data_IF_845797377950
#
_entry.id   IF_845797377950
#
_cell.length_a   1.000
_cell.length_b   1.000
_cell.length_c   1.000
_cell.angle_alpha   90.00
_cell.angle_beta   90.00
_cell.angle_gamma   90.00
#
_symmetry.space_group_name_H-M   'P 1'
#
loop_
_entity.id
_entity.type
_entity.pdbx_description
1 polymer ?
#
# COMPACT_ATOMS: atom_id res chain seq x y z
N UNK A 1 15.65 6.91 8.43
CA UNK A 1 13.89 6.01 9.37
C UNK A 1 13.83 5.10 7.98
N UNK A 2 13.36 4.07 8.77
CA UNK A 2 13.52 2.68 7.90
C UNK A 2 11.68 2.74 7.71
N UNK A 3 11.14 2.51 5.94
CA UNK A 3 10.18 2.43 5.62
C UNK A 3 9.83 0.79 6.62
N UNK A 4 8.70 1.30 6.81
CA UNK A 4 7.50 0.13 7.58
C UNK A 4 6.91 -0.49 7.01
N UNK A 5 6.77 -2.11 7.13
CA UNK A 5 5.82 -2.58 6.21
C UNK A 5 4.49 -2.77 7.25
N UNK A 6 3.10 -2.43 6.50
CA UNK A 6 1.88 -2.09 6.83
C UNK A 6 1.22 -3.14 6.27
N UNK A 7 0.28 -3.71 6.63
CA UNK A 7 -1.08 -4.61 6.03
C UNK A 7 -2.51 -3.64 6.39
N UNK A 8 -2.56 -2.94 5.16
CA UNK A 8 -3.63 -2.05 4.94
C UNK A 8 -5.23 -2.16 3.74
N UNK A 9 -5.91 -2.36 4.13
CA UNK A 9 -7.17 -2.55 3.04
C UNK A 9 -7.28 -1.16 2.21
N UNK A 10 -6.84 -0.73 1.19
CA UNK A 10 -7.46 -0.10 0.20
C UNK A 10 -9.05 -0.74 -0.30
N UNK A 11 -9.63 -0.02 -0.13
CA UNK A 11 -11.18 0.44 -0.40
C UNK A 11 -11.60 1.62 -1.71
N UNK A 12 -10.77 2.34 -2.08
CA UNK A 12 -10.99 3.28 -3.30
C UNK A 12 -9.40 3.56 -3.57
N UNK A 13 -9.37 3.85 -5.16
CA UNK A 13 -8.22 4.42 -6.08
C UNK A 13 -8.43 5.45 -6.60
N UNK A 14 -7.84 6.69 -6.45
CA UNK A 14 -8.05 7.53 -6.84
C UNK A 14 -7.58 7.99 -7.93
N UNK A 15 -7.90 9.24 -8.15
CA UNK A 15 -7.21 9.83 -9.92
C UNK A 15 -5.53 9.74 -9.71
N UNK A 16 -4.90 9.26 -10.89
CA UNK A 16 -3.56 9.39 -11.13
C UNK A 16 -3.10 11.37 -11.23
N UNK A 17 -2.50 11.13 -10.30
CA UNK A 17 -1.92 13.01 -10.17
C UNK A 17 -0.27 12.76 -10.56
N UNK A 18 -0.09 14.07 -10.55
CA UNK A 18 1.62 14.29 -10.94
C UNK A 18 2.10 15.62 -9.95
N UNK A 19 2.93 15.35 -9.46
CA UNK A 19 4.06 15.97 -8.57
C UNK A 19 4.82 17.31 -9.28
N UNK A 20 4.67 18.74 -8.58
CA UNK A 20 5.57 19.55 -9.13
C UNK A 20 6.77 18.96 -10.18
N UNK A 21 7.70 18.34 -10.00
CA UNK A 21 9.08 17.29 -10.55
C UNK A 21 8.20 16.56 -11.95
N UNK A 22 7.09 16.51 -12.22
CA UNK A 22 6.34 15.43 -13.31
C UNK A 22 6.58 14.28 -12.80
N UNK A 23 6.67 13.58 -11.62
CA UNK A 23 6.35 12.42 -11.05
C UNK A 23 5.08 12.10 -10.81
N UNK A 24 4.18 11.03 -11.69
CA UNK A 24 3.05 10.69 -11.32
C UNK A 24 3.09 10.04 -10.17
N UNK A 25 1.63 10.02 -8.84
CA UNK A 25 1.22 9.24 -8.32
C UNK A 25 -0.19 9.06 -8.00
N UNK A 26 -0.48 8.45 -7.26
CA UNK A 26 -2.00 7.54 -7.23
C UNK A 26 -2.19 7.91 -5.18
N UNK A 27 -3.74 8.72 -5.35
CA UNK A 27 -4.09 8.65 -3.63
C UNK A 27 -4.86 7.40 -3.41
N UNK A 28 -4.84 6.35 -3.04
CA UNK A 28 -5.73 5.66 -2.30
C UNK A 28 -6.09 5.62 -1.15
N UNK A 29 -7.61 4.85 -0.89
CA UNK A 29 -7.88 5.68 0.33
C UNK A 29 -7.83 4.34 1.06
N UNK A 30 -7.84 3.87 2.02
CA UNK A 30 -7.73 3.13 3.30
C UNK A 30 -8.60 3.01 3.86
N UNK A 31 -8.53 1.95 4.96
CA UNK A 31 -8.88 2.00 6.51
C UNK A 31 -8.81 2.52 7.12
N UNK A 32 -7.00 2.87 7.30
CA UNK A 32 -6.40 3.74 8.25
C UNK A 32 -5.90 4.64 7.79
N UNK A 33 -6.35 5.60 6.85
CA UNK A 33 -6.48 6.71 5.97
C UNK A 33 -5.81 6.56 4.69
N UNK A 34 -5.23 7.87 4.44
CA UNK A 34 -4.64 7.66 2.99
C UNK A 34 -3.41 6.97 2.79
N UNK A 35 -3.36 6.50 1.06
CA UNK A 35 -1.62 5.35 0.96
C UNK A 35 -1.60 6.52 -0.34
N UNK A 36 0.18 7.33 -0.54
CA UNK A 36 0.39 7.69 -1.85
C UNK A 36 1.50 6.45 -2.42
N UNK A 37 0.97 6.45 -3.73
CA UNK A 37 1.40 5.42 -4.68
C UNK A 37 2.19 5.98 -5.55
N UNK A 38 3.49 5.94 -5.72
CA UNK A 38 4.33 6.30 -6.86
C UNK A 38 4.03 5.84 -8.21
N UNK A 39 3.51 6.26 -9.47
CA UNK A 39 3.43 6.23 -10.53
C UNK A 39 4.89 6.24 -11.36
N UNK A 40 5.56 5.22 -11.39
CA UNK A 40 7.05 4.74 -11.53
C UNK A 40 7.09 5.55 -13.27
N UNK A 41 7.57 5.67 -14.08
CA UNK A 41 7.69 5.26 -15.52
C UNK A 41 8.25 3.96 -15.43
N UNK A 42 7.32 3.24 -16.81
CA UNK A 42 7.14 1.69 -16.97
C UNK A 42 8.56 1.22 -16.42
N UNK A 43 8.75 0.04 -15.75
CA UNK A 43 7.49 -0.55 -15.33
C UNK A 43 7.56 -0.28 -14.02
N UNK A 44 6.26 0.01 -13.36
CA UNK A 44 5.81 -0.21 -12.13
C UNK A 44 4.30 -1.45 -11.74
N UNK A 45 4.67 -2.41 -12.00
CA UNK A 45 3.65 -3.46 -11.64
C UNK A 45 2.79 -3.04 -10.45
N UNK A 46 3.39 -2.78 -9.80
CA UNK A 46 2.42 -2.14 -8.05
C UNK A 46 0.84 -1.92 -8.86
N UNK A 47 1.12 -0.74 -9.70
CA UNK A 47 -0.09 -0.24 -9.81
C UNK A 47 -1.42 -0.74 -10.87
N UNK A 48 -0.48 -1.79 -11.99
CA UNK A 48 -1.05 -2.53 -12.51
C UNK A 48 -1.63 -3.62 -11.70
N UNK A 49 -1.41 -3.80 -10.92
CA UNK A 49 -1.85 -5.28 -9.87
C UNK A 49 -3.09 -4.48 -9.33
N UNK A 50 -3.05 -3.63 -8.61
CA UNK A 50 -4.13 -2.89 -8.10
C UNK A 50 -5.45 -2.43 -8.65
N UNK A 51 -4.72 -1.70 -10.34
CA UNK A 51 -5.75 -1.56 -10.86
C UNK A 51 -6.87 -2.79 -11.03
N UNK A 52 -6.21 -4.13 -11.36
CA UNK A 52 -6.63 -5.14 -12.16
C UNK A 52 -7.63 -5.80 -10.63
N UNK A 53 -7.66 -5.61 -10.18
CA UNK A 53 -8.17 -5.93 -8.21
C UNK A 53 -9.44 -5.31 -8.28
N UNK A 54 -10.38 -6.16 -7.87
CA UNK A 54 -12.08 -5.70 -7.37
C UNK A 54 -11.52 -5.46 -5.81
N UNK A 55 -11.99 -4.37 -5.57
CA UNK A 55 -11.60 -3.43 -4.28
C UNK A 55 -13.34 -3.56 -3.56
N UNK A 56 -13.09 -3.99 -2.40
CA UNK A 56 -12.02 -3.35 -0.95
C UNK A 56 -10.75 -4.93 -1.47
N UNK A 57 -9.53 -4.41 -1.22
CA UNK A 57 -8.41 -5.26 -1.32
C UNK A 57 -7.45 -5.37 -0.04
N UNK A 58 -6.92 -6.18 0.72
CA UNK A 58 -6.08 -5.99 1.47
C UNK A 58 -4.64 -6.37 1.01
N UNK A 59 -3.65 -5.16 1.30
CA UNK A 59 -2.47 -5.61 0.85
C UNK A 59 -1.21 -5.23 1.79
N UNK A 60 -0.08 -5.47 1.79
CA UNK A 60 0.67 -5.24 2.57
C UNK A 60 2.32 -4.25 1.46
N UNK A 61 2.28 -3.43 2.10
CA UNK A 61 3.40 -2.48 1.46
C UNK A 61 4.34 -1.57 2.70
N UNK A 62 5.02 -1.87 2.14
CA UNK A 62 6.61 -0.83 2.96
C UNK A 62 5.79 0.90 3.18
N UNK A 63 5.93 1.65 3.95
CA UNK A 63 4.83 2.83 4.08
C UNK A 63 6.13 3.72 4.83
N UNK A 64 5.97 5.04 4.79
CA UNK A 64 6.52 5.73 5.57
C UNK A 64 5.31 6.89 5.96
N UNK A 65 5.20 7.09 6.92
CA UNK A 65 4.27 7.99 7.84
C UNK A 65 4.78 9.57 7.02
N UNK A 66 3.84 9.98 6.77
CA UNK A 66 3.70 11.50 6.64
C UNK A 66 3.92 11.82 8.10
N UNK A 67 4.74 12.72 8.12
CA UNK A 67 5.23 13.56 9.77
C UNK A 67 4.44 15.11 9.51
N UNK A 68 3.81 15.29 8.52
CA UNK A 68 3.00 16.54 8.61
C UNK A 68 1.59 16.32 8.58
N UNK A 69 0.98 15.00 8.19
CA UNK A 69 -0.11 14.85 7.61
C UNK A 69 -0.32 13.39 8.74
N UNK A 70 -1.33 13.40 9.14
CA UNK A 70 -1.43 12.18 10.46
C UNK A 70 -2.56 11.50 9.14
N UNK A 71 -2.13 10.33 9.12
CA UNK A 71 -2.81 9.35 8.42
C UNK A 71 -2.74 9.21 6.78
N UNK A 72 -1.46 10.51 6.31
CA UNK A 72 -1.40 10.08 4.95
C UNK A 72 0.16 9.01 5.03
N UNK A 73 0.26 8.28 4.32
CA UNK A 73 1.29 7.01 3.89
C UNK A 73 1.62 7.46 2.67
N UNK A 74 3.10 7.42 2.45
CA UNK A 74 4.00 7.36 1.23
C UNK A 74 4.98 6.18 1.21
N UNK A 75 4.17 5.31 -0.36
CA UNK A 75 4.82 3.93 -0.22
C UNK A 75 6.30 4.44 -1.64
N UNK A 76 7.54 4.11 -0.75
CA UNK A 76 8.61 4.34 -1.53
C UNK A 76 8.60 4.24 -3.64
N UNK A 77 8.63 4.43 -4.41
CA UNK A 77 8.40 4.06 -5.71
C UNK A 77 9.26 2.57 -5.74
N UNK A 78 9.99 2.28 -5.49
CA UNK A 78 10.99 0.67 -5.17
C UNK A 78 10.36 0.00 -4.08
N UNK A 79 9.22 0.11 -3.71
CA UNK A 79 8.45 -0.81 -2.50
C UNK A 79 7.60 -1.89 -3.30
N UNK A 80 7.79 -2.66 -3.13
CA UNK A 80 6.82 -3.99 -3.77
C UNK A 80 5.14 -3.99 -2.52
N UNK A 81 4.17 -4.10 -3.29
CA UNK A 81 3.05 -3.90 -2.83
C UNK A 81 3.13 -5.56 -2.89
N UNK A 82 2.46 -5.89 -1.91
CA UNK A 82 2.23 -7.84 -2.01
C UNK A 82 0.44 -7.90 -1.51
N UNK A 83 -0.56 -8.25 -2.50
CA UNK A 83 -1.59 -8.40 -2.28
C UNK A 83 -2.12 -9.82 -1.41
N UNK A 84 -2.71 -9.64 0.02
CA UNK A 84 -3.08 -10.39 0.38
C UNK A 84 -4.52 -11.14 0.07
N UNK A 85 -4.11 -12.23 -0.16
CA UNK A 85 -5.15 -13.48 -0.67
C UNK A 85 -6.08 -13.38 0.70
N UNK A 86 -7.13 -13.22 0.68
CA UNK A 86 -8.20 -13.20 1.78
C UNK A 86 -8.41 -14.91 2.44
N UNK A 87 -8.05 -15.80 1.48
CA UNK A 87 -7.95 -17.53 1.97
C UNK A 87 -6.77 -17.75 2.88
N UNK A 88 -5.86 -17.26 2.95
CA UNK A 88 -4.73 -16.99 4.29
C UNK A 88 -4.84 -16.52 5.11
N UNK A 89 -6.17 -15.61 5.44
CA UNK A 89 -6.31 -15.05 7.16
C UNK A 89 -7.01 -16.13 8.04
N UNK A 90 -6.60 -17.62 7.91
CA UNK A 90 -7.01 -18.53 8.80
C UNK A 90 -5.93 -19.27 9.60
N UNK A 91 -5.36 -18.46 9.34
CA UNK A 91 -4.08 -19.01 10.84
C UNK A 91 -3.66 -17.72 11.42
N UNK A 92 -4.34 -17.29 12.84
CA UNK A 92 -3.00 -16.83 14.09
C UNK A 92 -2.17 -17.72 14.08
N UNK A 93 -1.35 -17.10 14.29
CA UNK A 93 0.43 -17.53 14.73
C UNK A 93 -0.21 -18.30 16.29
N UNK A 94 -0.83 -18.36 16.60
CA UNK A 94 -0.46 -19.07 17.51
C UNK A 94 1.17 -19.86 17.77
N UNK A 95 1.75 -19.32 18.23
CA UNK A 95 3.43 -19.56 19.10
C UNK A 95 2.74 -20.05 19.94
N UNK A 96 2.29 -21.44 19.81
CA UNK A 96 2.66 -22.50 21.13
C UNK A 96 4.23 -22.24 21.51
N UNK A 97 4.61 -22.11 22.19
CA UNK A 97 5.56 -22.34 22.59
C UNK A 97 5.52 -23.54 24.00
N UNK A 98 5.46 -24.66 23.76
CA UNK A 98 5.72 -25.66 24.60
C UNK A 98 6.62 -25.17 25.62
N UNK A 99 6.67 -26.06 26.71
CA UNK A 99 7.59 -25.66 28.24
C UNK A 99 8.55 -26.46 28.50
#
# INVERSE_FOLDING_TARGET
>A
MMPVERQLVITALGLPQRTLNGNGYLICQTTEGEVVLWLAPDPAPQLRVLRALTLPRRVRLPCLPDRENAGRFWVPESARVVVVDSAECAAPAHHCQPA
#
